data_IF_308838233179
#
_entry.id   IF_308838233179
#
_cell.length_a   1.000
_cell.length_b   1.000
_cell.length_c   1.000
_cell.angle_alpha   90.00
_cell.angle_beta   90.00
_cell.angle_gamma   90.00
#
_symmetry.space_group_name_H-M   'P 1'
#
loop_
_entity.id
_entity.type
_entity.pdbx_description
1 polymer ?
#
# COMPACT_ATOMS: atom_id res chain seq x y z
N UNK A 1 18.71 2.45 18.28
CA UNK A 1 19.38 3.40 17.18
C UNK A 1 18.43 3.30 16.33
N UNK A 2 17.78 4.50 15.51
CA UNK A 2 16.92 4.92 14.67
C UNK A 2 17.90 4.82 13.65
N UNK A 3 17.62 3.87 12.26
CA UNK A 3 17.76 3.72 11.23
C UNK A 3 17.37 4.10 9.79
N UNK A 4 17.72 5.61 9.11
CA UNK A 4 16.43 5.73 7.98
C UNK A 4 17.34 6.38 7.16
N UNK A 5 16.90 6.12 5.65
CA UNK A 5 17.62 5.49 4.02
C UNK A 5 16.48 5.74 2.97
N UNK A 6 17.45 6.55 2.07
CA UNK A 6 16.55 6.85 1.05
C UNK A 6 17.16 6.21 -0.25
N UNK A 7 16.29 5.80 -0.73
CA UNK A 7 16.48 5.00 -2.04
C UNK A 7 15.31 5.48 -3.43
N UNK A 8 15.87 5.00 -4.85
CA UNK A 8 15.01 5.50 -4.93
C UNK A 8 14.64 3.79 -6.37
N UNK A 9 13.81 3.52 -5.84
CA UNK A 9 13.26 2.28 -6.52
C UNK A 9 11.73 2.25 -6.80
N UNK A 10 11.42 0.70 -7.47
CA UNK A 10 10.29 0.90 -7.57
C UNK A 10 9.94 -0.75 -5.97
N UNK A 11 8.73 0.51 -5.21
CA UNK A 11 8.84 -0.19 -4.05
C UNK A 11 8.30 -1.64 -3.98
N UNK A 12 7.94 -1.82 -4.94
CA UNK A 12 7.16 -3.75 -5.24
C UNK A 12 8.10 -4.16 -5.01
N UNK A 13 9.56 -3.93 -5.42
CA UNK A 13 10.42 -4.79 -5.91
C UNK A 13 11.43 -5.30 -4.56
N UNK A 14 11.08 -4.60 -3.02
CA UNK A 14 11.84 -4.21 -1.93
C UNK A 14 11.11 -5.65 -1.27
N UNK A 15 12.45 -6.23 -1.10
CA UNK A 15 12.48 -7.31 0.27
C UNK A 15 12.69 -7.16 1.57
N UNK A 16 11.24 -6.32 1.90
CA UNK A 16 11.34 -5.82 3.52
C UNK A 16 10.34 -6.50 4.40
N UNK A 17 9.69 -5.94 5.28
CA UNK A 17 9.09 -6.74 6.17
C UNK A 17 7.43 -6.04 5.99
N UNK A 18 7.63 -4.74 5.48
CA UNK A 18 6.94 -4.36 5.35
C UNK A 18 6.54 -2.95 4.21
N UNK A 19 5.95 -2.70 3.17
CA UNK A 19 5.57 -1.86 2.68
C UNK A 19 4.62 -0.71 2.88
N UNK A 20 4.73 0.55 2.95
CA UNK A 20 3.21 1.40 2.90
C UNK A 20 2.74 1.92 1.73
N UNK A 21 1.28 1.18 1.43
CA UNK A 21 1.06 2.08 0.24
C UNK A 21 -0.33 3.33 0.37
N UNK A 22 0.16 4.34 -0.91
CA UNK A 22 -0.53 5.62 -0.57
C UNK A 22 -2.08 5.20 -1.20
N UNK A 23 -3.05 4.62 -0.34
CA UNK A 23 -4.07 3.66 -0.80
C UNK A 23 -5.24 4.94 -0.87
N UNK A 24 -6.64 4.50 -1.38
CA UNK A 24 -8.15 5.09 -1.82
C UNK A 24 -8.65 4.75 -0.57
N UNK A 25 -9.62 5.57 -0.63
CA UNK A 25 -10.93 4.96 1.18
C UNK A 25 -11.57 3.46 0.52
N UNK A 26 -11.88 3.83 -1.01
CA UNK A 26 -12.86 2.77 -1.33
C UNK A 26 -11.55 1.00 -1.22
N UNK A 27 -10.75 0.96 -0.70
CA UNK A 27 -9.54 0.21 -0.73
C UNK A 27 -9.96 -0.65 -1.93
N UNK A 28 -10.03 -0.52 -3.21
CA UNK A 28 -10.11 -1.07 -4.11
C UNK A 28 -8.96 -1.21 -5.46
N UNK A 29 -8.06 -0.40 -4.72
CA UNK A 29 -6.62 -0.33 -5.76
C UNK A 29 -6.98 1.22 -6.59
N UNK A 30 -5.62 1.41 -7.90
CA UNK A 30 -6.17 2.58 -8.66
C UNK A 30 -4.88 2.89 -9.37
N UNK A 31 -4.23 3.73 -9.59
CA UNK A 31 -3.58 3.99 -10.24
C UNK A 31 -2.24 4.33 -9.52
N UNK A 32 -1.28 5.01 -10.04
CA UNK A 32 -0.33 5.37 -9.43
C UNK A 32 0.75 4.13 -8.40
N UNK A 33 1.14 4.14 -7.50
CA UNK A 33 1.87 3.38 -6.39
C UNK A 33 1.05 2.53 -6.12
N UNK A 34 -0.66 2.93 -5.77
CA UNK A 34 -1.82 2.41 -5.32
C UNK A 34 -1.64 0.98 -6.30
N UNK A 35 -2.13 0.82 -7.98
CA UNK A 35 -2.38 0.36 -8.82
C UNK A 35 -1.17 -0.58 -9.13
N UNK A 36 -0.09 -0.08 -8.82
CA UNK A 36 1.94 -0.92 -9.07
C UNK A 36 1.81 -2.21 -7.55
N UNK A 37 1.10 -1.95 -6.72
CA UNK A 37 1.36 -2.49 -5.21
C UNK A 37 0.25 -3.48 -5.33
N UNK A 38 -1.23 -3.22 -6.10
CA UNK A 38 -2.24 -3.87 -6.13
C UNK A 38 -1.91 -4.82 -7.77
N UNK A 39 -0.75 -5.00 -8.95
CA UNK A 39 -0.69 -5.96 -10.22
C UNK A 39 0.25 -6.46 -9.45
N UNK A 40 1.37 -5.94 -8.58
CA UNK A 40 2.51 -6.99 -7.93
C UNK A 40 1.93 -7.99 -7.41
N UNK A 41 1.23 -7.52 -6.36
CA UNK A 41 0.76 -8.21 -5.46
C UNK A 41 -0.26 -9.33 -5.72
N UNK A 42 -1.20 -9.20 -6.80
CA UNK A 42 -1.90 -10.12 -7.35
C UNK A 42 -3.46 -9.77 -6.84
N UNK A 43 -4.29 -10.74 -7.49
CA UNK A 43 -5.73 -10.53 -7.21
C UNK A 43 -5.58 -11.32 -6.00
N UNK A 44 -4.86 -11.53 -5.11
CA UNK A 44 -5.59 -11.80 -3.83
C UNK A 44 -5.46 -10.77 -2.62
N UNK A 45 -4.43 -9.63 -2.95
CA UNK A 45 -3.90 -8.60 -2.33
C UNK A 45 -5.32 -8.15 -2.49
N UNK A 46 -5.94 -7.84 -3.80
CA UNK A 46 -7.33 -6.56 -4.26
C UNK A 46 -8.41 -7.19 -3.11
N UNK A 47 -8.27 -8.46 -3.53
CA UNK A 47 -9.58 -9.63 -2.48
C UNK A 47 -9.31 -9.04 -0.88
N UNK A 48 -8.24 -9.00 -0.47
CA UNK A 48 -7.83 -8.84 1.12
C UNK A 48 -8.48 -7.64 1.14
N UNK A 49 -7.61 -6.59 0.60
CA UNK A 49 -7.92 -5.11 0.90
C UNK A 49 -9.51 -4.80 0.75
N UNK A 50 -9.88 -5.12 -0.42
CA UNK A 50 -12.16 -5.08 -0.28
C UNK A 50 -12.24 -5.83 0.95
N UNK A 51 -11.99 -6.66 1.46
CA UNK A 51 -12.38 -7.79 2.54
C UNK A 51 -12.14 -6.98 3.74
N UNK A 52 -10.74 -6.08 3.97
CA UNK A 52 -10.48 -5.27 5.35
C UNK A 52 -11.33 -4.06 5.04
N UNK A 53 -12.45 -3.95 4.08
CA UNK A 53 -13.57 -2.82 4.37
C UNK A 53 -12.78 -1.49 3.93
N UNK A 54 -13.69 -0.51 3.86
CA UNK A 54 -13.09 1.16 3.75
C UNK A 54 -12.34 1.70 4.65
N UNK A 55 -11.06 2.46 3.86
CA UNK A 55 -10.52 2.92 4.82
C UNK A 55 -10.44 5.06 4.92
N UNK A 56 -11.34 5.08 5.87
CA UNK A 56 -11.01 7.19 6.29
C UNK A 56 -9.82 7.21 5.98
N UNK A 57 -9.71 8.71 5.80
CA UNK A 57 -8.12 9.44 5.91
C UNK A 57 -7.78 9.53 7.01
N UNK A 58 -6.38 8.79 7.51
CA UNK A 58 -5.90 9.06 8.61
C UNK A 58 -5.74 7.48 8.94
N UNK A 59 -6.27 6.67 8.13
CA UNK A 59 -6.66 5.41 8.88
C UNK A 59 -5.79 4.45 8.19
N UNK A 60 -5.62 2.88 8.64
CA UNK A 60 -4.53 2.17 8.01
C UNK A 60 -5.41 0.90 7.38
N UNK A 61 -5.36 -0.22 6.61
CA UNK A 61 -5.64 -1.18 7.05
C UNK A 61 -4.08 -1.84 6.67
N UNK A 62 -4.14 -3.57 7.26
CA UNK A 62 -3.19 -3.74 6.98
C UNK A 62 -3.56 -5.36 5.89
N UNK A 63 -2.82 -5.98 4.79
CA UNK A 63 -2.52 -7.18 4.76
C UNK A 63 -1.16 -7.63 4.01
N UNK A 64 -1.52 -9.14 4.10
CA UNK A 64 -0.37 -9.72 3.38
C UNK A 64 -0.05 -9.12 2.22
N UNK A 65 1.32 -9.83 1.57
CA UNK A 65 2.56 -9.28 0.60
C UNK A 65 1.96 -10.07 -0.95
N UNK A 66 1.21 -11.33 -0.27
CA UNK A 66 1.21 -12.16 -1.81
C UNK A 66 2.17 -12.34 -2.28
N UNK A 67 1.88 -11.63 -3.72
CA UNK A 67 3.41 -12.25 -4.82
C UNK A 67 4.23 -10.88 -4.30
N UNK A 68 4.23 -10.06 -3.88
CA UNK A 68 5.30 -9.35 -3.11
C UNK A 68 6.20 -9.86 -2.48
N UNK A 69 7.57 -9.34 -2.48
CA UNK A 69 8.94 -9.51 -2.06
C UNK A 69 8.40 -9.29 -0.56
N UNK A 70 8.12 -8.32 -0.39
CA UNK A 70 7.53 -7.53 1.00
C UNK A 70 6.00 -8.72 1.55
N UNK A 71 6.37 -8.85 3.26
CA UNK A 71 5.43 -9.63 4.00
C UNK A 71 4.50 -9.05 4.08
N UNK A 72 4.09 -7.97 4.34
CA UNK A 72 3.03 -7.27 4.40
C UNK A 72 2.57 -5.86 3.66
N UNK A 73 1.79 -5.34 3.42
CA UNK A 73 1.33 -4.19 3.34
C UNK A 73 0.48 -3.21 3.81
N UNK A 74 0.60 -2.34 4.69
CA UNK A 74 -0.17 -1.32 5.11
C UNK A 74 -0.64 -0.35 3.86
N UNK A 75 -1.90 -0.29 3.94
CA UNK A 75 -2.51 0.20 3.40
C UNK A 75 -2.94 1.48 4.27
N UNK A 76 -2.26 3.21 3.86
CA UNK A 76 -2.93 4.37 4.57
C UNK A 76 -2.80 4.87 3.53
N UNK A 77 -4.18 5.51 3.99
CA UNK A 77 -4.92 6.99 3.42
C UNK A 77 -4.71 8.27 3.63
N UNK A 78 -3.94 8.99 2.73
CA UNK A 78 -3.57 10.72 3.15
C UNK A 78 -4.50 10.86 2.61
N UNK A 79 -5.24 12.74 3.32
CA UNK A 79 -6.02 13.52 3.25
C UNK A 79 -5.62 13.78 1.54
N UNK A 80 -6.63 14.71 1.05
CA UNK A 80 -6.84 15.33 -0.18
C UNK A 80 -6.45 16.76 -0.30
N UNK A 81 -5.54 17.17 -0.41
CA UNK A 81 -5.09 18.93 -0.60
C UNK A 81 -5.77 19.26 -1.80
N UNK A 82 -6.37 20.35 -1.38
CA UNK A 82 -7.03 20.95 -2.82
C UNK A 82 -6.83 22.68 -2.92
N UNK A 83 -5.66 22.92 -1.98
CA UNK A 83 -5.79 24.37 -1.34
C UNK A 83 -4.37 25.39 -1.98
N UNK A 84 -3.57 24.73 -2.74
CA UNK A 84 -2.46 25.22 -2.91
C UNK A 84 -1.68 25.68 -1.32
#
# INVERSE_FOLDING_TARGET
>A
MTRIETIEADITTLAVDVIVNAANSAMSGGGGVDGAIHRAGGPELTRAARQAGPCPPGEVRVTAGFDLPARYVIHAVGPVWRGG
#
